data_IF_610052910261
#
_entry.id   IF_610052910261
#
_cell.length_a   1.000
_cell.length_b   1.000
_cell.length_c   1.000
_cell.angle_alpha   90.00
_cell.angle_beta   90.00
_cell.angle_gamma   90.00
#
_symmetry.space_group_name_H-M   'P 1'
#
loop_
_entity.id
_entity.type
_entity.pdbx_description
1 polymer ?
#
# COMPACT_ATOMS: atom_id res chain seq x y z
N UNK A 1 -14.23 -17.21 -9.59
CA UNK A 1 -14.25 -17.73 -8.38
C UNK A 1 -13.93 -16.20 -7.59
N UNK A 2 -14.36 -16.68 -6.39
CA UNK A 2 -14.10 -15.44 -5.52
C UNK A 2 -12.45 -14.97 -5.05
N UNK A 3 -11.57 -14.27 -5.40
CA UNK A 3 -10.29 -13.95 -4.75
C UNK A 3 -10.12 -14.56 -3.56
N UNK A 4 -8.61 -15.11 -3.45
CA UNK A 4 -8.19 -15.91 -2.24
C UNK A 4 -7.05 -14.74 -1.66
N UNK A 5 -7.50 -14.67 -0.33
CA UNK A 5 -6.40 -13.46 0.01
C UNK A 5 -5.51 -14.47 1.54
N UNK A 6 -4.39 -14.29 1.12
CA UNK A 6 -3.53 -14.24 2.28
C UNK A 6 -3.12 -13.45 3.25
N UNK A 7 -3.51 -13.16 4.72
CA UNK A 7 -3.89 -12.24 5.89
C UNK A 7 -3.07 -12.88 6.70
N UNK A 8 -1.41 -12.28 7.17
CA UNK A 8 -1.31 -12.17 8.60
C UNK A 8 -1.77 -11.66 9.60
N UNK A 9 -1.92 -13.20 10.22
CA UNK A 9 -3.09 -13.11 11.69
C UNK A 9 -1.99 -12.27 12.84
N UNK A 10 -1.19 -12.08 12.78
CA UNK A 10 -0.27 -12.08 13.78
C UNK A 10 0.87 -10.87 13.61
N UNK A 11 0.17 -9.92 12.43
CA UNK A 11 1.11 -8.52 12.40
C UNK A 11 0.75 -7.61 12.93
N UNK A 12 -0.49 -7.43 13.21
CA UNK A 12 -0.74 -5.85 14.27
C UNK A 12 0.24 -5.77 15.89
N UNK A 13 -0.36 -4.28 16.23
CA UNK A 13 0.19 -4.61 18.11
C UNK A 13 -1.08 -5.26 18.92
N UNK A 14 -2.16 -5.68 18.52
CA UNK A 14 -3.55 -6.54 19.31
C UNK A 14 -3.72 -7.67 17.98
N UNK A 15 -2.88 -7.84 17.02
CA UNK A 15 -2.95 -9.40 16.73
C UNK A 15 -3.29 -10.75 17.92
N UNK A 16 -4.65 -11.72 17.60
CA UNK A 16 -4.97 -12.09 16.14
C UNK A 16 -6.43 -10.94 15.93
N UNK A 17 -6.79 -10.60 16.85
CA UNK A 17 -8.18 -9.63 16.77
C UNK A 17 -8.19 -8.97 15.85
N UNK A 18 -7.97 -8.02 15.55
CA UNK A 18 -8.19 -7.10 14.37
C UNK A 18 -8.15 -7.56 12.79
N UNK A 19 -6.91 -8.76 12.67
CA UNK A 19 -7.00 -9.57 11.71
C UNK A 19 -8.17 -10.31 11.62
N UNK A 20 -8.34 -10.89 12.20
CA UNK A 20 -9.65 -12.24 12.09
C UNK A 20 -11.21 -11.12 12.33
N UNK A 21 -11.53 -9.91 13.00
CA UNK A 21 -12.32 -9.34 12.56
C UNK A 21 -12.43 -8.70 11.16
N UNK A 22 -11.65 -8.21 10.43
CA UNK A 22 -11.25 -7.77 9.03
C UNK A 22 -11.67 -8.92 8.03
N UNK A 23 -10.99 -10.18 8.33
CA UNK A 23 -10.99 -11.60 7.74
C UNK A 23 -13.01 -11.40 7.38
N UNK A 24 -13.67 -11.55 8.52
CA UNK A 24 -15.23 -11.97 8.98
C UNK A 24 -15.46 -10.89 8.03
N UNK A 25 -14.94 -9.27 8.26
CA UNK A 25 -15.90 -8.20 7.41
C UNK A 25 -15.71 -8.37 6.17
N UNK A 26 -14.05 -8.53 5.36
CA UNK A 26 -13.98 -8.87 4.19
C UNK A 26 -14.76 -10.12 3.77
N UNK A 27 -14.64 -10.52 4.41
CA UNK A 27 -15.66 -12.29 3.16
C UNK A 27 -16.98 -12.12 3.51
N UNK A 28 -17.36 -11.28 4.35
CA UNK A 28 -19.27 -10.98 4.19
C UNK A 28 -19.49 -10.13 3.50
N UNK A 29 -18.81 -9.11 3.31
CA UNK A 29 -19.23 -7.54 2.30
C UNK A 29 -18.62 -7.88 1.08
N UNK A 30 -17.25 -8.25 0.79
CA UNK A 30 -17.12 -8.69 -0.67
C UNK A 30 -16.76 -10.16 -1.30
N UNK A 31 -17.06 -10.97 -0.02
CA UNK A 31 -17.60 -12.43 -0.72
C UNK A 31 -16.09 -12.93 -1.06
N UNK A 32 -14.76 -12.45 -0.49
CA UNK A 32 -13.48 -12.75 -0.59
C UNK A 32 -13.54 -14.05 0.31
N UNK A 33 -12.13 -15.04 -0.16
CA UNK A 33 -11.86 -16.49 0.57
C UNK A 33 -10.75 -15.53 1.35
N UNK A 34 -10.53 -15.72 2.32
CA UNK A 34 -9.28 -15.14 3.63
C UNK A 34 -8.74 -16.27 3.95
N UNK A 35 -7.60 -16.59 4.19
CA UNK A 35 -6.77 -17.65 4.63
C UNK A 35 -5.96 -16.62 5.58
N UNK A 36 -6.28 -17.49 6.83
CA UNK A 36 -5.76 -16.38 8.32
C UNK A 36 -4.20 -17.14 8.27
N UNK A 37 -3.29 -16.77 8.04
CA UNK A 37 -1.76 -17.27 8.60
C UNK A 37 -1.58 -16.88 9.76
N UNK A 38 -0.72 -18.20 10.81
CA UNK A 38 -0.48 -18.05 11.81
C UNK A 38 -0.17 -19.57 12.48
N UNK A 39 0.10 -19.48 13.78
CA UNK A 39 -0.04 -20.44 15.01
C UNK A 39 -1.58 -20.93 15.38
N UNK A 40 -1.72 -22.14 14.88
CA UNK A 40 -3.11 -22.30 15.10
C UNK A 40 -4.10 -22.42 16.28
N UNK A 41 -3.07 -22.68 17.56
CA UNK A 41 -3.36 -23.08 18.62
C UNK A 41 -3.84 -21.40 19.20
N UNK A 42 -3.30 -20.22 18.65
CA UNK A 42 -3.74 -18.91 18.93
C UNK A 42 -4.72 -18.69 18.10
N UNK A 43 -4.92 -19.56 16.91
CA UNK A 43 -6.08 -18.57 16.05
C UNK A 43 -7.50 -19.37 16.17
N UNK A 44 -7.16 -20.47 16.10
CA UNK A 44 -8.60 -21.15 16.55
C UNK A 44 -9.46 -20.96 17.86
N UNK A 45 -8.59 -20.55 19.01
CA UNK A 45 -9.79 -20.50 19.99
C UNK A 45 -10.00 -18.57 19.73
N UNK A 46 -9.69 -18.00 19.24
CA UNK A 46 -10.13 -16.31 18.80
C UNK A 46 -10.95 -16.31 17.45
N UNK A 47 -10.45 -17.12 17.06
CA UNK A 47 -12.15 -17.37 15.60
C UNK A 47 -13.04 -18.01 16.49
N UNK A 48 -12.98 -19.00 17.45
CA UNK A 48 -14.38 -19.39 17.42
C UNK A 48 -15.38 -18.71 18.65
N UNK A 49 -14.56 -17.35 18.96
CA UNK A 49 -15.69 -16.57 19.68
C UNK A 49 -16.56 -16.00 18.75
N UNK A 50 -16.47 -15.83 17.38
CA UNK A 50 -17.11 -15.54 16.31
C UNK A 50 -17.80 -16.17 15.18
N UNK A 51 -19.17 -16.58 16.23
CA UNK A 51 -20.53 -17.58 15.50
C UNK A 51 -20.58 -17.14 14.05
N UNK A 52 -20.46 -16.05 13.30
CA UNK A 52 -20.41 -16.31 12.15
C UNK A 52 -19.54 -16.77 11.17
N UNK A 53 -18.19 -16.90 11.35
CA UNK A 53 -16.95 -17.21 11.43
C UNK A 53 -16.58 -18.82 10.38
N UNK A 54 -17.49 -19.52 11.17
CA UNK A 54 -17.97 -20.77 10.60
C UNK A 54 -18.99 -21.00 9.27
N UNK A 55 -19.42 -19.77 8.79
CA UNK A 55 -20.64 -20.15 7.58
C UNK A 55 -19.76 -19.16 6.44
N UNK A 56 -18.91 -18.62 6.87
CA UNK A 56 -17.64 -17.52 5.89
C UNK A 56 -16.61 -18.33 5.38
N UNK A 57 -16.08 -18.20 4.22
CA UNK A 57 -15.15 -19.06 3.46
C UNK A 57 -14.14 -17.95 4.22
N UNK A 58 -13.32 -18.75 5.57
CA UNK A 58 -12.15 -18.03 6.46
C UNK A 58 -11.69 -19.28 6.99
N UNK A 59 -10.31 -19.61 6.81
CA UNK A 59 -10.02 -20.76 6.87
C UNK A 59 -8.63 -20.68 7.97
N UNK A 60 -7.90 -21.43 8.25
CA UNK A 60 -6.50 -21.15 9.19
C UNK A 60 -5.87 -21.76 8.18
N UNK A 61 -4.40 -21.47 8.39
CA UNK A 61 -3.42 -21.66 7.38
C UNK A 61 -2.18 -21.48 8.46
N UNK A 62 -1.77 -22.91 9.09
CA UNK A 62 -0.66 -22.83 10.05
C UNK A 62 0.73 -22.04 9.67
N UNK A 63 0.94 -21.16 10.80
CA UNK A 63 2.95 -21.19 10.67
C UNK A 63 3.04 -21.02 11.89
N UNK A 64 4.19 -22.02 12.35
CA UNK A 64 4.58 -22.30 13.57
C UNK A 64 5.16 -21.14 14.10
N UNK A 65 5.86 -20.04 13.82
CA UNK A 65 6.29 -18.43 13.75
C UNK A 65 5.95 -17.44 13.65
N UNK A 66 5.99 -16.37 14.20
CA UNK A 66 5.60 -14.68 13.35
C UNK A 66 6.80 -13.72 13.53
N UNK A 67 6.79 -12.63 12.86
CA UNK A 67 7.94 -11.86 13.22
C UNK A 67 7.04 -10.61 14.09
N UNK A 68 7.60 -10.20 15.11
CA UNK A 68 7.05 -9.00 15.52
C UNK A 68 7.70 -7.86 15.48
N UNK A 69 7.18 -6.41 15.78
CA UNK A 69 7.73 -5.08 15.49
C UNK A 69 8.70 -4.96 16.14
N UNK A 70 9.45 -5.67 16.81
CA UNK A 70 10.79 -5.47 17.80
C UNK A 70 11.85 -6.08 16.85
N UNK A 71 11.34 -7.41 15.99
CA UNK A 71 12.54 -8.43 15.55
C UNK A 71 12.91 -7.66 14.73
N UNK A 72 14.94 -7.53 14.47
CA UNK A 72 15.54 -7.45 13.82
C UNK A 72 15.45 -7.96 12.33
N UNK A 73 15.38 -7.42 10.99
CA UNK A 73 15.13 -8.31 9.70
C UNK A 73 15.74 -9.23 9.67
N UNK A 74 16.88 -9.71 10.24
CA UNK A 74 17.64 -10.87 9.94
C UNK A 74 16.98 -12.31 11.21
N UNK A 75 15.52 -12.10 12.06
CA UNK A 75 15.17 -12.35 12.06
C UNK A 75 14.49 -13.49 10.90
N UNK A 76 13.78 -12.74 9.64
CA UNK A 76 13.34 -13.67 8.74
C UNK A 76 14.17 -14.30 8.33
N UNK A 77 15.32 -14.59 8.37
CA UNK A 77 16.35 -15.69 8.08
C UNK A 77 16.30 -16.72 9.30
N UNK A 78 15.98 -16.56 10.84
CA UNK A 78 15.78 -17.56 11.89
C UNK A 78 14.91 -17.89 11.83
N UNK A 79 13.55 -17.11 11.59
CA UNK A 79 12.60 -17.95 11.79
C UNK A 79 11.69 -18.23 10.60
N UNK A 80 12.07 -19.24 10.12
CA UNK A 80 11.69 -20.34 8.23
C UNK A 80 10.42 -20.30 8.06
N UNK A 81 9.54 -20.53 9.45
CA UNK A 81 7.94 -21.14 9.16
C UNK A 81 7.67 -19.63 9.51
N UNK A 82 7.51 -18.36 9.52
CA UNK A 82 6.86 -16.99 9.87
C UNK A 82 5.54 -17.33 9.12
N UNK A 83 4.42 -16.70 9.41
CA UNK A 83 3.18 -16.04 9.19
C UNK A 83 3.37 -15.43 7.65
N UNK A 84 4.31 -14.15 7.48
CA UNK A 84 4.78 -13.33 6.28
C UNK A 84 5.12 -14.34 5.44
N UNK A 85 5.90 -15.22 6.05
CA UNK A 85 6.92 -15.95 4.82
C UNK A 85 5.60 -17.17 4.34
N UNK A 86 4.81 -17.80 5.06
CA UNK A 86 3.87 -18.79 4.55
C UNK A 86 2.75 -18.48 3.95
N UNK A 87 2.44 -16.79 4.01
CA UNK A 87 1.56 -16.59 3.58
C UNK A 87 2.16 -16.14 1.85
N UNK A 88 3.36 -15.20 2.05
CA UNK A 88 3.86 -14.63 0.46
C UNK A 88 4.01 -16.19 -0.11
N UNK A 89 4.55 -17.48 0.33
CA UNK A 89 4.36 -18.98 -0.27
C UNK A 89 3.25 -19.21 -1.21
N UNK A 90 1.97 -19.31 -0.31
CA UNK A 90 0.80 -19.46 -0.72
C UNK A 90 0.22 -18.40 -2.31
N UNK A 91 1.13 -17.02 -2.21
CA UNK A 91 0.50 -16.10 -3.28
C UNK A 91 1.43 -17.00 -4.24
N UNK A 92 2.73 -16.90 -4.06
CA UNK A 92 3.94 -17.94 -5.08
C UNK A 92 3.29 -18.88 -5.76
N UNK A 93 2.42 -19.81 -5.01
CA UNK A 93 2.02 -21.29 -5.45
C UNK A 93 0.88 -21.33 -6.01
N UNK A 94 0.10 -19.95 -6.23
CA UNK A 94 -1.24 -19.63 -6.41
C UNK A 94 -2.20 -20.60 -5.99
N UNK A 95 -1.77 -20.27 -4.90
CA UNK A 95 -3.21 -21.13 -3.56
C UNK A 95 -3.45 -19.74 -3.32
N UNK A 96 -3.19 -18.40 -3.04
CA UNK A 96 -3.67 -16.73 -3.21
C UNK A 96 -3.71 -16.30 -3.91
N UNK A 97 -4.45 -15.41 -4.33
CA UNK A 97 -4.03 -14.03 -4.98
C UNK A 97 -3.63 -12.89 -4.96
N UNK A 98 -3.08 -12.82 -3.59
CA UNK A 98 -3.11 -11.78 -2.81
C UNK A 98 -2.21 -12.33 -1.21
N UNK A 99 -1.06 -11.04 -0.65
CA UNK A 99 -0.99 -11.01 0.46
C UNK A 99 -1.11 -9.73 1.20
N UNK A 100 -1.71 -10.10 2.75
CA UNK A 100 -1.58 -8.60 3.58
C UNK A 100 -1.20 -9.03 5.15
N UNK A 101 -0.60 -7.54 5.00
CA UNK A 101 -0.06 -8.09 6.85
C UNK A 101 0.06 -6.54 7.47
N UNK A 102 -0.01 -6.56 8.37
CA UNK A 102 -0.02 -5.25 9.31
C UNK A 102 1.45 -4.99 10.59
N UNK A 103 2.37 -5.82 9.88
CA UNK A 103 3.72 -6.34 10.59
C UNK A 103 4.53 -5.47 10.28
N UNK A 104 5.94 -6.32 10.81
CA UNK A 104 7.01 -4.89 10.78
C UNK A 104 7.01 -5.10 8.49
N UNK A 105 7.21 -3.60 8.95
CA UNK A 105 7.12 -3.17 7.55
C UNK A 105 8.53 -3.53 6.38
N UNK A 106 9.52 -3.27 6.92
CA UNK A 106 11.13 -3.64 6.75
C UNK A 106 11.04 -5.14 6.33
N UNK A 107 10.41 -6.31 7.42
CA UNK A 107 10.67 -7.56 7.08
C UNK A 107 9.77 -7.79 6.29
N UNK A 108 8.28 -7.28 6.24
CA UNK A 108 7.56 -7.79 4.83
C UNK A 108 7.57 -7.45 3.84
N UNK A 109 8.60 -6.28 3.25
CA UNK A 109 9.32 -6.17 2.16
C UNK A 109 10.62 -6.81 1.51
N UNK A 110 11.75 -7.04 2.48
CA UNK A 110 11.91 -8.32 2.11
C UNK A 110 12.29 -9.59 2.24
N UNK A 111 10.49 -9.76 3.03
CA UNK A 111 10.19 -11.50 2.85
C UNK A 111 9.66 -11.14 1.37
N UNK A 112 9.07 -10.61 1.29
CA UNK A 112 8.32 -10.25 -0.29
C UNK A 112 9.48 -10.47 -1.68
N UNK A 113 10.35 -9.57 -1.33
CA UNK A 113 11.55 -9.58 -1.91
C UNK A 113 12.32 -11.08 -2.81
N UNK A 114 12.25 -12.05 -1.31
CA UNK A 114 12.89 -12.94 -1.53
C UNK A 114 11.83 -14.53 -1.94
N UNK A 115 10.81 -14.06 -1.42
CA UNK A 115 10.19 -15.06 -1.40
C UNK A 115 9.26 -14.73 -2.98
N UNK A 116 8.84 -13.73 -3.31
CA UNK A 116 7.84 -13.24 -5.05
C UNK A 116 8.81 -13.49 -5.58
N UNK A 117 9.94 -12.57 -5.78
CA UNK A 117 10.87 -11.89 -6.59
C UNK A 117 10.56 -10.43 -7.18
N UNK A 118 10.88 -9.92 -7.88
CA UNK A 118 10.39 -8.53 -9.01
C UNK A 118 10.23 -9.08 -10.21
N UNK A 119 9.33 -8.44 -10.37
CA UNK A 119 8.82 -8.11 -11.87
C UNK A 119 10.10 -7.83 -12.66
N UNK A 120 9.83 -8.61 -14.15
CA UNK A 120 10.99 -8.34 -14.65
C UNK A 120 11.05 -6.50 -15.47
N UNK A 121 12.51 -6.54 -15.19
CA UNK A 121 12.47 -4.93 -15.29
C UNK A 121 12.32 -3.88 -14.11
N UNK A 122 11.80 -4.46 -13.39
CA UNK A 122 12.29 -3.57 -11.78
C UNK A 122 13.37 -3.92 -11.23
N UNK A 123 14.21 -2.96 -10.70
CA UNK A 123 15.65 -2.89 -10.24
C UNK A 123 14.77 -3.47 -8.54
N UNK A 124 14.27 -2.36 -8.29
CA UNK A 124 13.55 -2.48 -6.82
C UNK A 124 11.99 -1.74 -6.49
N UNK A 125 11.34 -2.92 -6.24
CA UNK A 125 10.41 -2.79 -5.62
C UNK A 125 9.71 -1.64 -4.52
N UNK A 126 9.01 -0.86 -5.40
CA UNK A 126 8.40 0.55 -4.36
C UNK A 126 7.04 0.17 -3.57
N UNK A 127 7.09 1.05 -2.56
CA UNK A 127 5.88 0.77 -1.20
C UNK A 127 5.04 2.56 -1.33
N UNK A 128 3.72 1.81 -2.26
CA UNK A 128 2.78 3.37 -2.59
C UNK A 128 2.12 3.75 -1.45
N UNK A 129 2.10 5.18 -1.10
CA UNK A 129 0.46 5.66 -0.20
C UNK A 129 -0.26 6.38 -0.51
N UNK A 130 -1.69 5.92 -0.31
CA UNK A 130 -2.61 6.69 -1.18
C UNK A 130 -3.31 7.99 0.06
N UNK A 131 -3.08 9.33 -0.67
CA UNK A 131 -3.29 10.16 0.02
C UNK A 131 -4.73 10.96 -0.28
N UNK A 132 -5.90 11.54 0.76
CA UNK A 132 -6.81 12.52 0.33
C UNK A 132 -6.43 13.36 -0.13
N UNK A 133 -6.94 13.96 -1.16
CA UNK A 133 -7.56 15.31 -1.66
C UNK A 133 -8.54 15.80 -1.58
N UNK A 134 -8.45 17.41 -1.16
CA UNK A 134 -9.54 18.70 -0.94
C UNK A 134 -10.70 18.51 -1.84
N UNK A 135 -10.79 17.81 -3.33
CA UNK A 135 -11.94 17.53 -4.05
C UNK A 135 -12.34 15.79 -4.11
N UNK A 136 -11.54 15.60 -2.88
CA UNK A 136 -11.69 13.73 -2.88
C UNK A 136 -11.34 12.75 -3.69
N UNK A 137 -10.96 13.44 -4.98
CA UNK A 137 -9.92 12.07 -5.79
C UNK A 137 -9.15 11.79 -5.09
N UNK A 138 -8.20 10.58 -4.80
CA UNK A 138 -7.26 10.14 -4.06
C UNK A 138 -5.65 10.61 -5.02
N UNK A 139 -4.85 10.78 -4.27
CA UNK A 139 -3.60 11.09 -4.78
C UNK A 139 -2.37 10.18 -4.24
N UNK A 140 -1.34 9.15 -4.88
CA UNK A 140 -0.54 8.19 -4.60
C UNK A 140 0.63 9.04 -4.82
N UNK A 141 1.41 8.62 -3.81
CA UNK A 141 3.06 8.99 -3.14
C UNK A 141 3.83 7.72 -3.54
N UNK A 142 4.76 7.37 -4.07
CA UNK A 142 5.42 6.46 -4.71
C UNK A 142 7.04 7.00 -4.52
N UNK A 143 7.90 6.46 -3.71
CA UNK A 143 8.10 5.47 -2.66
C UNK A 143 7.41 5.78 -1.34
N UNK A 144 7.54 5.38 -0.39
CA UNK A 144 7.27 5.56 0.99
C UNK A 144 8.12 5.22 2.10
N UNK A 145 9.07 4.59 1.50
CA UNK A 145 10.09 3.83 2.67
C UNK A 145 10.37 2.86 2.30
N UNK A 146 10.35 1.94 1.06
CA UNK A 146 10.79 0.31 0.81
C UNK A 146 12.73 0.94 0.08
N UNK A 147 12.94 2.28 -0.53
CA UNK A 147 14.56 2.54 -0.86
C UNK A 147 14.53 3.96 -0.29
N UNK A 148 15.88 4.30 0.33
CA UNK A 148 16.30 5.15 0.52
C UNK A 148 17.07 5.60 0.23
N UNK A 149 17.56 5.57 -0.50
CA UNK A 149 18.85 5.75 -1.57
C UNK A 149 18.38 5.26 -2.94
N UNK A 150 17.79 6.16 -3.39
CA UNK A 150 17.71 5.81 -5.05
C UNK A 150 18.27 6.53 -5.78
N UNK A 151 18.10 5.95 -7.57
CA UNK A 151 18.93 6.54 -8.37
C UNK A 151 18.27 7.34 -9.34
N UNK A 152 18.28 7.69 -10.50
CA UNK A 152 17.28 8.59 -11.39
C UNK A 152 16.06 7.62 -12.03
N UNK A 153 17.12 6.54 -12.07
CA UNK A 153 16.28 5.40 -12.96
C UNK A 153 14.99 4.89 -12.03
N UNK A 154 15.61 4.64 -10.61
CA UNK A 154 14.68 3.73 -9.69
C UNK A 154 13.38 4.77 -9.48
N UNK A 155 13.52 6.52 -9.98
CA UNK A 155 12.45 7.34 -9.99
C UNK A 155 11.28 7.28 -11.09
N UNK A 156 12.24 6.70 -12.16
CA UNK A 156 11.94 6.92 -13.57
C UNK A 156 10.91 5.39 -13.31
N UNK A 157 11.83 4.31 -12.81
CA UNK A 157 10.75 3.02 -12.64
C UNK A 157 9.53 3.06 -12.24
N UNK A 158 9.31 4.00 -10.72
CA UNK A 158 8.16 4.27 -10.00
C UNK A 158 7.14 4.87 -10.76
N UNK A 159 7.69 5.84 -11.36
CA UNK A 159 6.36 7.13 -12.29
C UNK A 159 5.84 5.57 -13.17
N UNK A 160 6.44 4.86 -13.86
CA UNK A 160 5.80 3.70 -14.51
C UNK A 160 5.04 3.21 -13.70
N UNK A 161 5.60 2.43 -12.70
CA UNK A 161 4.42 1.69 -11.87
C UNK A 161 3.65 2.07 -10.98
N UNK A 162 3.52 3.64 -10.77
CA UNK A 162 2.53 4.59 -10.53
C UNK A 162 1.29 4.95 -11.17
N UNK A 163 1.62 5.27 -12.54
CA UNK A 163 1.03 5.07 -13.91
C UNK A 163 -0.12 3.88 -13.95
N UNK A 164 0.65 2.98 -13.68
CA UNK A 164 -0.22 1.37 -14.21
C UNK A 164 -1.03 1.16 -13.40
N UNK A 165 -0.31 1.33 -11.90
CA UNK A 165 -1.37 1.23 -10.50
C UNK A 165 -2.57 2.04 -10.43
N UNK A 166 -2.50 3.35 -10.89
CA UNK A 166 -3.44 4.42 -10.60
C UNK A 166 -4.08 4.26 -11.55
N UNK A 167 -4.00 4.16 -12.89
CA UNK A 167 -4.81 3.81 -14.17
C UNK A 167 -5.64 2.71 -13.69
N UNK A 168 -5.09 1.35 -13.20
CA UNK A 168 -5.81 0.36 -12.80
C UNK A 168 -7.10 0.35 -11.91
N UNK A 169 -6.45 0.96 -10.67
CA UNK A 169 -7.27 1.08 -9.36
C UNK A 169 -8.11 1.93 -9.32
N UNK A 170 -8.06 3.43 -10.28
CA UNK A 170 -8.71 4.52 -9.76
C UNK A 170 -8.95 4.98 -11.15
N UNK A 171 -8.90 4.52 -12.12
CA UNK A 171 -8.77 4.51 -13.55
C UNK A 171 -10.42 5.13 -14.46
N UNK A 172 -11.03 6.05 -13.63
CA UNK A 172 -11.73 6.69 -14.35
C UNK A 172 -11.39 8.39 -14.45
N UNK A 173 -10.55 8.43 -15.36
CA UNK A 173 -9.97 9.78 -15.27
C UNK A 173 -10.41 10.15 -16.87
N UNK A 174 -11.42 11.13 -17.22
CA UNK A 174 -12.31 11.88 -18.14
C UNK A 174 -10.47 11.93 -18.78
N UNK A 175 -9.42 12.00 -18.63
CA UNK A 175 -8.61 12.77 -19.70
C UNK A 175 -8.02 11.12 -20.99
N UNK A 176 -8.07 11.75 -21.87
CA UNK A 176 -7.49 10.87 -22.76
C UNK A 176 -5.81 10.64 -22.64
N UNK A 177 -5.00 11.51 -21.72
CA UNK A 177 -3.86 11.30 -21.02
C UNK A 177 -3.42 10.73 -20.03
N UNK A 178 -3.70 9.87 -19.59
CA UNK A 178 -3.63 8.88 -18.18
C UNK A 178 -3.53 10.47 -16.78
N UNK A 179 -3.05 9.51 -15.74
CA UNK A 179 -2.77 10.27 -14.58
C UNK A 179 -1.84 10.99 -14.64
N UNK A 180 -1.83 12.45 -14.11
CA UNK A 180 -0.65 13.11 -13.71
C UNK A 180 0.24 12.81 -12.82
N UNK A 181 1.43 12.66 -13.61
CA UNK A 181 2.53 12.04 -12.84
C UNK A 181 3.52 13.26 -12.29
N UNK A 182 3.47 13.78 -11.01
CA UNK A 182 4.98 14.71 -10.77
C UNK A 182 6.03 13.83 -10.35
N UNK A 183 6.86 15.02 -10.08
CA UNK A 183 7.82 14.51 -9.36
C UNK A 183 7.97 15.27 -8.41
N UNK A 184 7.96 14.58 -6.98
CA UNK A 184 8.11 15.26 -5.56
C UNK A 184 9.76 16.41 -5.72
N UNK A 185 9.57 17.53 -5.35
CA UNK A 185 10.69 18.24 -5.27
C UNK A 185 10.25 19.76 -4.31
N UNK A 186 11.78 21.04 -3.98
CA UNK A 186 11.11 21.75 -3.34
C UNK A 186 11.28 23.16 -4.17
N UNK A 187 10.76 23.32 -5.42
CA UNK A 187 9.67 23.85 -6.01
C UNK A 187 9.17 23.32 -7.57
N UNK A 188 8.52 24.11 -8.15
CA UNK A 188 8.18 23.74 -9.49
C UNK A 188 8.80 24.02 -10.88
N UNK A 189 10.11 24.63 -10.53
CA UNK A 189 11.07 25.08 -11.54
C UNK A 189 11.57 23.68 -12.10
N UNK A 190 12.34 23.50 -13.10
CA UNK A 190 13.06 22.38 -13.68
C UNK A 190 14.58 22.01 -13.34
N UNK A 191 14.92 23.38 -12.78
CA UNK A 191 15.88 23.27 -11.75
C UNK A 191 16.21 23.19 -10.57
N UNK A 192 15.09 23.63 -10.05
CA UNK A 192 14.96 23.31 -8.72
C UNK A 192 15.42 21.38 -8.21
N UNK A 193 15.31 21.06 -7.01
CA UNK A 193 16.02 20.05 -5.88
C UNK A 193 16.91 19.99 -6.17
N UNK A 194 17.75 18.59 -5.66
CA UNK A 194 18.87 17.70 -5.85
C UNK A 194 19.31 17.00 -7.09
N UNK A 195 20.66 17.00 -6.74
CA UNK A 195 21.03 15.93 -8.25
C UNK A 195 20.36 15.06 -8.70
N UNK A 196 20.18 14.25 -7.77
CA UNK A 196 18.60 13.23 -7.78
C UNK A 196 17.53 13.31 -8.66
N UNK A 197 16.68 14.53 -8.42
CA UNK A 197 15.72 14.74 -8.64
C UNK A 197 16.01 15.96 -10.00
N UNK A 198 16.99 16.47 -10.01
CA UNK A 198 17.18 17.48 -11.64
C UNK A 198 17.58 16.42 -12.34
N UNK A 199 18.00 14.92 -12.41
CA UNK A 199 18.53 13.99 -13.10
C UNK A 199 17.36 13.40 -13.40
N UNK A 200 16.41 12.69 -12.89
CA UNK A 200 15.13 12.18 -12.62
C UNK A 200 14.50 12.88 -13.77
N UNK A 201 14.17 14.36 -13.03
CA UNK A 201 12.84 14.97 -14.29
C UNK A 201 13.67 14.96 -15.34
N UNK A 202 14.61 14.96 -16.18
CA UNK A 202 15.31 14.52 -17.42
C UNK A 202 14.70 12.95 -17.68
N UNK A 203 15.16 12.33 -17.23
CA UNK A 203 14.71 11.27 -17.36
C UNK A 203 12.82 10.93 -17.73
N UNK A 204 12.33 11.03 -16.77
CA UNK A 204 10.39 11.37 -16.53
C UNK A 204 9.48 12.39 -17.90
N UNK A 205 10.54 13.39 -18.68
CA UNK A 205 9.91 14.16 -19.31
C UNK A 205 10.03 13.63 -20.65
N UNK A 206 10.92 12.28 -20.59
CA UNK A 206 10.92 11.68 -22.05
C UNK A 206 9.94 10.06 -22.00
N UNK A 207 9.16 10.03 -21.23
CA UNK A 207 8.42 8.85 -20.28
C UNK A 207 6.90 9.36 -21.85
N UNK A 208 6.80 8.33 -22.28
CA UNK A 208 5.22 8.35 -22.77
C UNK A 208 3.82 8.43 -21.61
N UNK A 209 4.77 9.26 -20.32
CA UNK A 209 3.33 9.23 -19.52
C UNK A 209 2.70 11.02 -19.27
N UNK A 210 2.08 11.36 -19.12
CA UNK A 210 1.57 12.27 -18.14
C UNK A 210 2.01 12.96 -17.87
N UNK A 211 3.09 13.49 -17.68
CA UNK A 211 4.04 14.01 -16.45
C UNK A 211 3.96 15.62 -16.62
N UNK A 212 3.37 16.07 -15.56
CA UNK A 212 3.26 17.60 -15.42
C UNK A 212 4.32 18.23 -14.77
N UNK A 213 5.91 17.57 -14.51
CA UNK A 213 7.06 18.30 -13.97
C UNK A 213 7.00 18.08 -12.31
N UNK A 214 7.90 19.07 -12.04
CA UNK A 214 8.08 19.08 -10.69
C UNK A 214 6.86 19.59 -9.89
N UNK A 215 6.21 18.58 -8.54
CA UNK A 215 5.80 19.17 -7.64
C UNK A 215 6.11 19.12 -6.17
N UNK A 216 5.03 20.27 -5.15
CA UNK A 216 5.33 20.43 -4.19
C UNK A 216 5.19 19.28 -3.14
N UNK A 217 5.13 19.57 -1.79
CA UNK A 217 4.34 18.37 -1.22
C UNK A 217 3.01 19.43 -0.60
N UNK A 218 2.81 20.72 -1.13
CA UNK A 218 1.25 21.04 -0.84
C UNK A 218 0.05 20.03 -2.35
N UNK A 219 0.91 19.80 -3.30
CA UNK A 219 0.41 19.34 -3.81
C UNK A 219 -0.46 17.83 -3.95
N UNK A 220 0.31 17.08 -2.21
CA UNK A 220 -0.20 16.05 -2.00
C UNK A 220 -1.59 15.64 -1.72
N UNK A 221 -2.36 17.08 -2.07
CA UNK A 221 -3.61 17.09 -0.77
C UNK A 221 -4.61 18.28 -2.02
N UNK A 222 -4.07 18.96 -2.62
CA UNK A 222 -4.92 19.60 -3.89
C UNK A 222 -5.41 19.11 -4.86
N UNK A 223 -5.32 18.04 -5.12
CA UNK A 223 -5.89 16.89 -5.90
C UNK A 223 -5.46 17.29 -7.64
N UNK A 224 -4.50 18.52 -7.70
CA UNK A 224 -3.70 18.84 -9.27
C UNK A 224 -3.06 17.50 -10.04
N UNK A 225 -2.64 16.61 -8.76
CA UNK A 225 -1.66 15.30 -9.34
C UNK A 225 -1.80 14.25 -8.92
N UNK A 226 -2.30 13.15 -9.61
CA UNK A 226 -2.79 11.95 -9.54
C UNK A 226 -1.64 11.10 -8.66
N UNK A 227 -0.22 11.00 -9.35
CA UNK A 227 0.90 9.80 -8.66
C UNK A 227 2.30 11.39 -8.47
N UNK A 228 2.22 10.85 -7.39
CA UNK A 228 3.86 11.73 -6.72
C UNK A 228 5.14 10.99 -6.86
N UNK A 229 6.14 10.88 -7.49
CA UNK A 229 7.70 10.32 -7.71
C UNK A 229 8.37 11.00 -5.96
N UNK A 230 8.98 10.21 -5.21
CA UNK A 230 9.32 10.14 -4.78
C UNK A 230 10.69 9.12 -4.34
N UNK A 231 11.98 9.99 -3.80
CA UNK A 231 12.82 8.54 -3.06
C UNK A 231 12.22 8.31 -1.55
N UNK A 232 12.33 7.15 -1.10
CA UNK A 232 11.97 6.11 -0.35
C UNK A 232 12.00 7.39 0.93
N UNK A 233 13.08 8.11 1.45
CA UNK A 233 13.31 8.49 2.50
C UNK A 233 12.64 10.07 2.54
N UNK A 234 12.47 10.41 1.46
CA UNK A 234 11.75 11.84 1.08
C UNK A 234 10.17 11.77 1.52
N UNK A 235 9.73 10.54 0.78
CA UNK A 235 8.46 10.15 1.12
C UNK A 235 8.25 9.05 2.10
N UNK A 236 8.74 8.71 3.09
CA UNK A 236 8.55 7.79 4.26
C UNK A 236 8.18 9.17 4.86
N UNK A 237 9.23 10.49 5.27
CA UNK A 237 8.80 11.82 5.93
C UNK A 237 7.38 12.45 5.80
N UNK A 238 6.98 12.72 4.20
CA UNK A 238 6.39 12.80 3.59
C UNK A 238 4.66 12.65 4.35
N UNK A 239 4.62 11.00 4.30
CA UNK A 239 3.99 10.46 4.86
C UNK A 239 3.94 10.03 6.64
N UNK A 240 4.99 10.43 7.28
CA UNK A 240 4.85 10.59 8.52
C UNK A 240 4.52 11.93 9.34
N UNK A 241 4.78 12.89 8.36
CA UNK A 241 4.23 14.33 8.65
C UNK A 241 2.89 14.22 8.61
N UNK A 242 2.19 13.59 7.31
CA UNK A 242 0.80 13.43 7.25
C UNK A 242 0.56 12.83 8.14
N UNK A 243 0.30 11.71 8.90
CA UNK A 243 0.00 10.91 9.42
C UNK A 243 -0.11 11.81 10.94
N UNK A 244 1.14 12.49 11.32
CA UNK A 244 1.00 13.22 12.74
C UNK A 244 -0.08 14.58 12.86
N UNK A 245 -0.14 15.08 11.46
CA UNK A 245 -0.79 16.14 11.20
C UNK A 245 -2.24 16.09 11.29
N UNK A 246 -2.82 14.60 10.30
CA UNK A 246 -4.15 14.15 10.25
C UNK A 246 -4.32 13.95 12.36
N UNK A 247 -3.36 13.04 12.94
CA UNK A 247 -3.75 13.23 14.36
C UNK A 247 -3.93 14.46 14.87
N UNK A 248 -2.88 15.58 14.70
CA UNK A 248 -3.15 16.68 15.61
C UNK A 248 -4.57 17.53 15.36
N UNK A 249 -4.71 17.06 14.12
CA UNK A 249 -5.86 18.13 14.03
C UNK A 249 -7.32 17.28 14.32
N UNK A 250 -7.36 16.00 14.37
CA UNK A 250 -8.90 14.67 14.94
C UNK A 250 -8.43 15.36 16.54
N UNK A 251 -7.35 15.44 17.50
CA UNK A 251 -6.92 15.81 18.59
C UNK A 251 -7.65 16.69 18.89
N UNK A 252 -7.03 18.24 18.63
CA UNK A 252 -8.04 19.51 18.44
C UNK A 252 -9.26 19.81 18.38
N UNK A 253 -9.58 19.34 17.43
CA UNK A 253 -11.08 19.12 17.21
C UNK A 253 -11.62 18.19 18.20
N UNK A 254 -11.58 17.08 18.36
CA UNK A 254 -12.23 16.29 19.19
C UNK A 254 -12.06 17.40 21.25
N UNK A 255 -10.70 17.88 21.35
CA UNK A 255 -11.06 18.53 22.34
C UNK A 255 -11.84 20.25 22.21
N UNK A 256 -12.15 20.53 21.20
CA UNK A 256 -12.32 22.11 21.27
C UNK A 256 -14.00 21.37 20.98
N UNK A 257 -14.60 20.34 21.10
CA UNK A 257 -15.79 19.57 20.87
C UNK A 257 -16.30 19.62 22.32
N UNK A 258 -15.38 18.89 22.83
CA UNK A 258 -15.66 18.14 24.35
C UNK A 258 -15.89 19.81 25.30
N UNK A 259 -15.21 20.81 25.15
CA UNK A 259 -14.93 21.74 25.71
C UNK A 259 -16.11 22.51 26.40
N UNK A 260 -17.37 22.27 25.70
CA UNK A 260 -18.86 22.98 26.50
C UNK A 260 -19.73 22.08 26.34
N UNK A 261 -21.04 22.10 27.20
CA UNK A 261 -22.13 21.48 26.51
C UNK A 261 -22.53 21.73 25.84
N UNK A 262 -22.29 23.20 24.98
CA UNK A 262 -23.42 23.13 23.91
C UNK A 262 -22.36 22.92 22.53
N UNK A 263 -21.07 22.66 22.76
CA UNK A 263 -20.16 22.30 21.66
C UNK A 263 -20.63 20.56 21.74
N UNK A 264 -20.80 19.66 22.61
CA UNK A 264 -21.27 18.72 22.86
C UNK A 264 -22.58 18.41 22.23
N UNK A 265 -23.66 19.06 22.53
CA UNK A 265 -24.82 19.09 21.31
C UNK A 265 -24.54 19.31 20.52
N UNK A 266 -23.95 20.18 20.17
CA UNK A 266 -23.79 20.95 18.62
C UNK A 266 -22.78 19.37 17.80
N UNK A 267 -22.10 18.94 18.71
CA UNK A 267 -21.42 18.09 17.75
C UNK A 267 -22.24 16.71 17.67
N UNK A 268 -23.41 16.54 18.70
CA UNK A 268 -24.53 15.08 18.43
C UNK A 268 -24.77 15.80 17.51
N UNK A 269 -25.49 16.60 17.15
CA UNK A 269 -26.91 17.13 16.17
C UNK A 269 -25.82 16.99 14.90
N UNK A 270 -24.49 17.43 14.63
CA UNK A 270 -23.89 16.68 13.30
C UNK A 270 -23.26 15.40 13.34
N UNK A 271 -23.23 14.53 14.24
CA UNK A 271 -22.44 13.57 13.88
C UNK A 271 -22.40 13.05 12.54
N UNK A 272 -23.52 12.98 11.46
CA UNK A 272 -23.24 12.46 10.12
C UNK A 272 -21.61 13.40 9.85
N UNK A 273 -21.63 14.88 9.74
CA UNK A 273 -20.88 16.01 9.49
C UNK A 273 -19.56 15.34 9.85
N UNK A 274 -19.46 14.87 11.28
CA UNK A 274 -17.59 14.45 11.60
C UNK A 274 -17.90 12.77 11.52
N UNK A 275 -18.76 12.05 10.89
CA UNK A 275 -18.63 10.77 10.74
C UNK A 275 -17.89 10.93 8.89
N UNK A 276 -18.30 11.79 8.05
CA UNK A 276 -17.89 11.67 6.94
C UNK A 276 -16.73 12.51 6.99
N UNK A 277 -16.31 13.99 7.87
CA UNK A 277 -15.02 14.44 8.17
C UNK A 277 -14.25 13.44 8.37
N UNK A 278 -14.06 12.07 9.64
CA UNK A 278 -13.42 11.34 10.13
C UNK A 278 -13.19 10.25 8.76
N UNK A 279 -14.01 10.09 7.94
CA UNK A 279 -13.63 9.01 6.72
C UNK A 279 -12.78 9.54 5.93
N UNK A 280 -12.84 11.02 5.37
CA UNK A 280 -12.16 11.67 4.58
C UNK A 280 -10.47 11.44 5.15
N UNK A 281 -10.23 11.64 6.34
CA UNK A 281 -8.89 11.91 7.13
C UNK A 281 -8.11 10.41 7.91
N UNK A 282 -9.43 9.43 7.06
CA UNK A 282 -8.94 8.29 7.56
C UNK A 282 -8.02 7.02 6.75
N UNK A 283 -7.13 7.27 6.52
CA UNK A 283 -5.84 6.22 5.63
C UNK A 283 -6.45 4.64 5.67
N UNK A 284 -7.28 4.66 7.22
CA UNK A 284 -7.44 3.25 7.08
C UNK A 284 -8.79 2.58 5.59
N UNK A 285 -9.30 3.74 5.47
CA UNK A 285 -10.49 3.64 4.47
C UNK A 285 -9.54 3.23 2.68
N UNK A 286 -8.26 3.42 2.94
CA UNK A 286 -7.68 3.56 1.67
C UNK A 286 -7.02 2.05 1.09
N UNK A 287 -7.03 1.02 2.76
CA UNK A 287 -6.83 -0.25 2.38
C UNK A 287 -5.07 -0.57 2.64
N UNK A 288 -4.61 0.12 3.11
CA UNK A 288 -3.26 0.27 3.49
C UNK A 288 -2.22 0.32 1.78
N UNK A 289 -1.08 0.22 2.05
CA UNK A 289 0.45 0.11 1.15
C UNK A 289 0.40 -0.74 0.37
N UNK A 290 0.39 -0.98 -1.22
CA UNK A 290 1.08 -1.89 -2.20
C UNK A 290 2.26 -1.60 -2.36
N UNK A 291 3.10 -2.62 -2.00
CA UNK A 291 4.25 -3.09 -2.13
C UNK A 291 4.25 -3.29 -4.17
N UNK A 292 4.49 -2.20 -4.98
CA UNK A 292 4.78 -2.19 -6.32
C UNK A 292 6.01 -2.93 -6.78
N UNK A 293 5.31 -3.79 -8.15
CA UNK A 293 7.43 -4.39 -8.32
C UNK A 293 7.45 -5.77 -7.96
N UNK A 294 6.83 -6.39 -7.30
CA UNK A 294 6.77 -7.94 -6.59
C UNK A 294 5.88 -8.59 -7.39
N UNK A 295 6.31 -9.70 -7.93
CA UNK A 295 6.09 -11.44 -8.96
C UNK A 295 4.76 -11.59 -7.65
N UNK A 296 3.89 -10.84 -7.52
CA UNK A 296 2.41 -11.20 -6.63
C UNK A 296 1.91 -9.15 -5.96
N UNK A 297 0.69 -9.87 -4.92
CA UNK A 297 0.09 -8.29 -4.83
C UNK A 297 0.57 -9.20 -2.95
N UNK A 298 0.94 -7.47 -2.82
CA UNK A 298 0.70 -7.56 -1.51
C UNK A 298 1.17 -5.89 -1.00
N UNK A 299 0.12 -5.79 0.22
CA UNK A 299 -0.64 -4.69 0.88
C UNK A 299 0.49 -4.81 2.42
N UNK A 300 0.68 -3.76 2.72
CA UNK A 300 1.15 -3.39 3.94
C UNK A 300 0.28 -2.56 4.73
N UNK A 301 -0.20 -2.61 5.79
CA UNK A 301 -0.99 -1.99 6.51
C UNK A 301 0.12 -1.73 7.79
N UNK A 302 -0.20 -0.43 8.78
CA UNK A 302 0.39 0.04 9.97
C UNK A 302 -0.16 -0.93 11.31
N UNK A 303 0.79 -1.66 11.72
CA UNK A 303 0.83 -1.99 13.50
C UNK A 303 -0.25 -1.39 14.11
N UNK A 304 -0.87 -0.42 13.61
CA UNK A 304 -2.21 0.23 14.96
C UNK A 304 -3.37 -0.32 14.48
N UNK A 305 -3.36 -1.17 13.22
CA UNK A 305 -4.20 -1.12 12.25
C UNK A 305 -5.36 -2.04 12.88
N UNK A 306 -6.63 -1.16 12.72
CA UNK A 306 -7.98 -1.94 13.17
C UNK A 306 -8.58 -2.96 12.15
N UNK A 307 -10.12 -3.64 12.66
CA UNK A 307 -10.44 -4.66 11.69
C UNK A 307 -10.93 -3.97 10.31
N UNK A 308 -11.49 -2.52 10.40
CA UNK A 308 -11.87 -1.61 9.41
C UNK A 308 -10.71 -1.99 8.15
N UNK A 309 -9.25 -1.25 8.52
CA UNK A 309 -8.08 -0.89 8.28
C UNK A 309 -7.64 -2.49 7.15
N UNK A 310 -7.72 -3.77 8.16
CA UNK A 310 -7.97 -5.38 7.85
C UNK A 310 -8.93 -5.77 6.34
N UNK A 311 -9.81 -5.32 7.16
CA UNK A 311 -11.04 -5.34 5.82
C UNK A 311 -10.71 -4.82 4.26
N UNK A 312 -10.46 -3.04 4.44
CA UNK A 312 -9.91 -2.74 3.47
C UNK A 312 -8.47 -2.99 2.53
N UNK A 313 -7.72 -3.65 3.50
CA UNK A 313 -6.49 -4.19 2.69
C UNK A 313 -7.10 -5.54 2.18
N UNK A 314 -7.84 -6.30 2.81
CA UNK A 314 -8.26 -7.53 2.14
C UNK A 314 -9.10 -7.34 0.15
N UNK A 315 -9.52 -6.13 0.57
CA UNK A 315 -10.62 -5.89 -0.51
C UNK A 315 -9.30 -5.31 -1.20
N UNK A 316 -8.17 -4.40 -1.15
CA UNK A 316 -7.78 -3.70 -2.03
C UNK A 316 -6.60 -4.75 -2.79
N UNK A 317 -6.32 -5.47 -2.01
CA UNK A 317 -5.58 -6.98 -2.70
C UNK A 317 -6.43 -7.68 -3.36
N UNK A 318 -7.66 -7.54 -3.27
CA UNK A 318 -8.16 -8.48 -3.83
C UNK A 318 -8.71 -7.89 -5.63
N UNK A 319 -8.66 -6.54 -5.29
CA UNK A 319 -8.95 -5.85 -6.37
C UNK A 319 -7.47 -5.57 -7.38
N UNK A 320 -6.49 -5.42 -6.67
CA UNK A 320 -5.29 -5.69 -7.37
C UNK A 320 -5.19 -7.05 -8.15
N UNK A 321 -5.23 -8.23 -7.32
CA UNK A 321 -5.62 -9.16 -7.90
C UNK A 321 -6.14 -9.69 -9.27
N UNK A 322 -6.72 -9.09 -9.12
CA UNK A 322 -7.95 -9.07 -10.65
C UNK A 322 -7.22 -8.10 -11.78
N UNK A 323 -6.54 -7.30 -11.24
CA UNK A 323 -6.49 -5.99 -12.48
C UNK A 323 -5.22 -6.20 -13.56
N UNK A 324 -4.59 -7.38 -13.46
CA UNK A 324 -3.54 -7.29 -14.28
C UNK A 324 -2.08 -6.56 -14.51
N UNK A 325 -2.22 -5.42 -13.21
CA UNK A 325 -1.08 -4.87 -13.02
C UNK A 325 0.27 -4.77 -12.91
N UNK A 326 0.50 -6.30 -12.42
CA UNK A 326 2.34 -6.92 -12.50
C UNK A 326 2.64 -6.81 -13.79
N UNK A 327 1.39 -7.18 -15.09
CA UNK A 327 1.82 -7.98 -16.13
C UNK A 327 2.20 -5.93 -17.28
N UNK A 328 1.03 -5.58 -17.02
CA UNK A 328 1.14 -4.12 -17.08
C UNK A 328 2.66 -3.49 -16.83
N UNK A 329 2.88 -3.33 -15.76
CA UNK A 329 4.03 -3.13 -14.80
C UNK A 329 5.47 -3.48 -15.90
N UNK A 330 5.74 -4.91 -16.26
CA UNK A 330 6.10 -5.31 -16.63
C UNK A 330 6.56 -4.87 -18.60
N UNK A 331 4.82 -4.74 -19.08
CA UNK A 331 5.42 -4.07 -20.57
C UNK A 331 5.56 -2.72 -20.41
N UNK A 332 4.61 -2.23 -19.61
CA UNK A 332 5.92 -0.21 -19.73
C UNK A 332 6.92 -0.48 -18.79
N UNK A 333 7.56 -0.86 -18.27
CA UNK A 333 8.87 -0.78 -18.49
C UNK A 333 9.93 -1.54 -19.17
N UNK A 334 9.60 -2.94 -20.30
CA UNK A 334 10.00 -2.99 -21.21
C UNK A 334 10.31 -1.82 -22.33
N UNK A 335 9.46 -0.91 -22.33
CA UNK A 335 9.24 0.15 -23.06
C UNK A 335 9.75 1.40 -22.92
N UNK A 336 10.67 1.84 -22.00
CA UNK A 336 12.14 2.47 -21.80
C UNK A 336 13.15 1.82 -21.87
N UNK A 337 13.53 0.55 -22.31
CA UNK A 337 14.94 0.31 -22.59
C UNK A 337 14.73 -0.73 -23.61
N UNK A 338 14.54 -0.39 -24.67
CA UNK A 338 14.13 -0.80 -25.93
C UNK A 338 15.86 -1.57 -26.51
N UNK A 339 16.83 -1.30 -26.55
CA UNK A 339 18.12 -1.67 -26.57
C UNK A 339 18.65 -2.90 -25.96
N UNK A 340 18.45 -2.71 -24.17
CA UNK A 340 18.86 -3.98 -23.21
C UNK A 340 18.31 -5.55 -24.09
N UNK A 341 17.14 -5.44 -25.02
CA UNK A 341 16.73 -6.86 -25.94
C UNK A 341 17.68 -7.51 -26.80
N UNK A 342 18.40 -7.10 -27.24
CA UNK A 342 19.26 -7.57 -28.29
C UNK A 342 20.62 -8.37 -27.56
N UNK A 343 20.68 -8.26 -26.56
CA UNK A 343 22.03 -8.97 -26.13
C UNK A 343 21.80 -9.89 -25.05
N UNK A 344 20.23 -10.56 -24.98
CA UNK A 344 19.97 -11.40 -24.29
C UNK A 344 19.28 -12.91 -25.63
N UNK A 345 19.43 -12.42 -26.16
CA UNK A 345 19.08 -13.03 -27.59
C UNK A 345 19.82 -13.95 -28.60
N UNK A 346 21.58 -12.96 -28.37
CA UNK A 346 22.43 -13.65 -28.39
C UNK A 346 23.42 -14.69 -27.94
N UNK A 347 22.95 -14.79 -26.72
CA UNK A 347 23.96 -15.86 -25.37
C UNK A 347 22.82 -17.10 -25.14
N UNK A 348 21.89 -17.55 -26.24
CA UNK A 348 21.56 -19.24 -26.19
C UNK A 348 21.96 -19.94 -27.22
#
# INVERSE_FOLDING_TARGET
>A
MPSVIALDAMGSDRAPRPEIEGAIQAARQYGVRVLLVGPENLLKPELGRYRAAGRLPVEIVHASEYITMEDKVEAIRAKRDNSMRVGLRLVREGRAHGFVTAGNTGAAMATAKIVLGAVRGVDRPALAAVFPTAPGNPAMLLDVGANVDCTPENLEQFAVMGDVYFRAMYGKHPASSGPRVGLLSIGEEESKGNDLTRQAFQLLKQLPLNFVGNVEGRDLYNGEVDVIVADGFVGNVALKISEGVANLVRAALKESLKATITRQVGALLSRSAFTDFKKRLDHTEYGGAPLLGVKGVCIITHGSSNANAMKNAVRVAAEFSESGINQSIEQGLAMLHPASREEVTQSN
#
